data_IF_832432316586
#
_entry.id   IF_832432316586
#
_cell.length_a   1.000
_cell.length_b   1.000
_cell.length_c   1.000
_cell.angle_alpha   90.00
_cell.angle_beta   90.00
_cell.angle_gamma   90.00
#
_symmetry.space_group_name_H-M   'P 1'
#
loop_
_entity.id
_entity.type
_entity.pdbx_description
1 polymer ?
#
# COMPACT_ATOMS: atom_id res chain seq x y z
N UNK A 1 26.58 85.50 2.62
CA UNK A 1 25.80 84.29 2.12
C UNK A 1 26.39 83.62 0.63
N UNK A 2 27.35 83.04 1.08
CA UNK A 2 28.11 81.97 -0.27
C UNK A 2 27.72 80.49 -0.11
N UNK A 3 27.36 80.25 -1.20
CA UNK A 3 26.78 78.82 -1.29
C UNK A 3 28.11 77.85 -1.66
N UNK A 4 29.08 77.30 -1.63
CA UNK A 4 29.84 75.95 -1.91
C UNK A 4 29.18 75.33 -2.61
N UNK A 5 29.62 75.03 -4.15
CA UNK A 5 28.47 74.29 -5.22
C UNK A 5 29.87 73.19 -4.74
N UNK A 6 29.31 71.55 -4.75
CA UNK A 6 29.65 70.63 -4.65
C UNK A 6 30.02 70.27 -5.88
N UNK A 7 30.82 69.68 -6.76
CA UNK A 7 31.26 69.24 -8.00
C UNK A 7 30.71 67.92 -8.28
N UNK A 8 29.50 67.29 -8.59
CA UNK A 8 29.59 65.89 -8.16
C UNK A 8 30.30 65.51 -9.72
N UNK A 9 31.24 64.61 -9.34
CA UNK A 9 31.67 63.73 -10.58
C UNK A 9 30.99 62.45 -10.86
N UNK A 10 31.05 62.49 -12.28
CA UNK A 10 29.59 60.78 -12.22
C UNK A 10 30.32 59.72 -12.17
N UNK A 11 29.85 58.33 -11.51
CA UNK A 11 30.35 57.65 -11.18
C UNK A 11 30.97 57.12 -12.78
N UNK A 12 32.12 55.81 -12.84
CA UNK A 12 32.53 55.79 -13.65
C UNK A 12 31.51 54.66 -14.43
N UNK A 13 31.75 54.62 -15.77
CA UNK A 13 31.12 53.69 -16.93
C UNK A 13 30.85 52.32 -16.11
N UNK A 14 30.05 51.78 -15.70
CA UNK A 14 29.80 50.14 -15.19
C UNK A 14 30.23 49.33 -17.24
N UNK A 15 31.48 48.93 -16.80
CA UNK A 15 31.65 47.62 -18.35
C UNK A 15 30.55 46.34 -17.82
N UNK A 16 30.13 46.42 -18.96
CA UNK A 16 29.09 44.97 -19.32
C UNK A 16 30.21 43.65 -19.20
N UNK A 17 30.10 43.26 -18.27
CA UNK A 17 30.75 42.08 -18.00
C UNK A 17 30.28 41.40 -19.03
N UNK A 18 31.06 40.54 -20.25
CA UNK A 18 30.38 39.75 -21.15
C UNK A 18 30.34 37.93 -20.34
N UNK A 19 29.49 37.81 -21.00
CA UNK A 19 29.02 36.21 -20.19
C UNK A 19 29.69 35.39 -20.54
N UNK A 20 30.85 35.59 -20.70
CA UNK A 20 31.93 34.06 -20.83
C UNK A 20 33.17 33.91 -19.50
N UNK A 21 32.78 32.61 -19.16
CA UNK A 21 33.97 32.08 -18.39
C UNK A 21 34.45 32.66 -16.57
N UNK A 22 33.20 32.80 -15.99
CA UNK A 22 33.20 32.91 -14.85
C UNK A 22 33.38 30.89 -14.30
N UNK A 23 34.50 30.78 -13.64
CA UNK A 23 34.58 29.30 -13.19
C UNK A 23 33.49 28.85 -12.02
N UNK A 24 32.81 27.97 -11.87
CA UNK A 24 31.54 27.64 -10.56
C UNK A 24 32.72 27.88 -9.68
N UNK A 25 31.84 28.87 -8.41
CA UNK A 25 32.52 28.59 -6.99
C UNK A 25 32.87 27.27 -6.99
N UNK A 26 34.49 27.36 -6.36
CA UNK A 26 34.62 25.47 -6.02
C UNK A 26 34.32 24.93 -4.75
N UNK A 27 32.87 25.45 -4.29
CA UNK A 27 31.92 25.11 -3.30
C UNK A 27 30.79 25.06 -3.71
N UNK A 28 30.56 24.53 -5.11
CA UNK A 28 28.54 23.90 -5.27
C UNK A 28 28.96 22.62 -4.90
N UNK A 29 29.52 22.49 -3.59
CA UNK A 29 29.09 20.94 -3.17
C UNK A 29 27.76 20.97 -2.93
N UNK A 30 26.75 20.37 -3.37
CA UNK A 30 25.30 19.90 -3.28
C UNK A 30 24.98 19.77 -1.90
N UNK A 31 24.68 21.06 -1.10
CA UNK A 31 24.47 20.55 0.43
C UNK A 31 22.96 19.48 0.53
N UNK A 32 23.65 18.22 0.77
CA UNK A 32 22.71 16.89 1.05
C UNK A 32 22.22 17.17 2.58
N UNK A 33 21.13 18.25 2.08
CA UNK A 33 20.60 18.07 3.62
C UNK A 33 19.67 16.94 3.91
N UNK A 34 20.01 16.50 4.95
CA UNK A 34 19.76 15.30 5.74
C UNK A 34 18.23 15.12 5.80
N UNK A 35 17.54 14.13 5.24
CA UNK A 35 15.96 14.08 5.17
C UNK A 35 15.54 12.84 6.30
N UNK A 36 15.03 13.28 7.04
CA UNK A 36 14.11 11.93 7.68
C UNK A 36 14.02 10.64 6.38
N UNK A 37 13.60 10.84 5.30
CA UNK A 37 13.21 9.69 4.39
C UNK A 37 14.38 9.64 4.04
N UNK A 38 15.34 10.04 3.90
CA UNK A 38 16.91 9.35 3.61
C UNK A 38 17.36 8.19 4.57
N UNK A 39 16.38 8.28 5.53
CA UNK A 39 17.71 6.78 6.52
C UNK A 39 17.22 5.58 6.17
N UNK A 40 17.90 5.05 5.74
CA UNK A 40 17.84 3.03 6.14
C UNK A 40 16.72 2.73 6.63
N UNK A 41 15.99 1.75 5.98
CA UNK A 41 14.20 1.10 6.89
C UNK A 41 15.11 0.50 7.88
N UNK A 42 16.08 -0.14 8.52
CA UNK A 42 16.47 -0.64 9.89
C UNK A 42 16.38 0.62 10.45
N UNK A 43 16.90 1.68 10.32
CA UNK A 43 17.16 2.76 11.25
C UNK A 43 16.04 3.21 12.09
N UNK A 44 14.88 2.89 10.96
CA UNK A 44 13.28 3.78 10.82
C UNK A 44 12.82 3.02 11.88
N UNK A 45 12.75 1.68 11.85
CA UNK A 45 12.09 0.28 12.43
C UNK A 45 12.58 0.95 13.66
N UNK A 46 14.37 0.93 14.06
CA UNK A 46 14.68 0.54 15.31
C UNK A 46 14.46 2.04 16.27
N UNK A 47 14.01 3.10 15.71
CA UNK A 47 13.56 4.51 16.30
C UNK A 47 12.14 4.08 16.49
N UNK A 48 11.19 3.96 15.65
CA UNK A 48 10.27 3.60 16.10
C UNK A 48 9.98 2.39 17.33
N UNK A 49 10.57 1.19 17.33
CA UNK A 49 11.34 0.14 18.69
C UNK A 49 11.23 1.06 19.89
N UNK A 50 12.44 2.05 19.62
CA UNK A 50 12.36 2.56 20.84
C UNK A 50 11.20 3.38 21.83
N UNK A 51 10.71 4.10 20.91
CA UNK A 51 9.05 4.35 21.45
C UNK A 51 8.46 3.68 22.27
N UNK A 52 8.66 1.88 22.52
CA UNK A 52 8.51 1.35 23.31
C UNK A 52 9.32 1.35 24.40
N UNK A 53 8.91 1.68 25.53
CA UNK A 53 9.51 0.93 26.87
C UNK A 53 9.74 -0.28 27.21
N UNK A 54 11.44 -1.08 26.83
CA UNK A 54 11.51 -2.14 27.00
C UNK A 54 10.63 -2.83 28.55
N UNK A 55 10.36 -1.78 29.57
CA UNK A 55 9.87 -2.51 30.94
C UNK A 55 8.38 -1.65 30.65
N UNK A 56 7.75 -1.69 29.45
CA UNK A 56 6.26 -1.26 29.43
C UNK A 56 5.44 -2.41 30.61
N UNK A 57 5.34 -2.01 31.87
CA UNK A 57 4.15 -2.48 32.99
C UNK A 57 2.91 -2.15 32.97
N UNK A 58 2.53 -1.06 32.21
CA UNK A 58 1.51 -0.58 31.71
C UNK A 58 0.64 -0.63 30.86
N UNK A 59 -0.09 -1.83 30.37
CA UNK A 59 -0.79 -1.79 29.17
C UNK A 59 -1.44 -0.78 28.44
N UNK A 60 -2.04 -0.05 29.06
CA UNK A 60 -2.67 1.40 28.74
C UNK A 60 -1.78 2.20 27.59
N UNK A 61 -0.25 2.43 28.38
CA UNK A 61 0.28 3.31 27.78
C UNK A 61 0.76 2.69 25.96
N UNK A 62 0.88 1.38 26.62
CA UNK A 62 1.75 0.26 25.06
C UNK A 62 -0.17 0.94 24.06
N UNK A 63 -1.45 0.59 24.43
CA UNK A 63 -2.29 0.80 23.49
C UNK A 63 -2.51 2.19 23.12
N UNK A 64 -2.08 3.14 23.80
CA UNK A 64 -1.92 4.70 23.07
C UNK A 64 -0.95 4.90 21.92
N UNK A 65 0.37 4.29 22.71
CA UNK A 65 1.45 4.51 21.74
C UNK A 65 1.03 3.77 20.15
N UNK A 66 0.22 2.40 20.11
CA UNK A 66 0.30 1.88 19.30
C UNK A 66 -1.01 2.93 18.45
N UNK A 67 -1.89 3.37 19.09
CA UNK A 67 -2.79 4.58 19.17
C UNK A 67 -2.32 5.48 17.63
N UNK A 68 -1.25 6.06 18.28
CA UNK A 68 -0.31 6.97 18.09
C UNK A 68 0.16 6.84 17.08
N UNK A 69 0.60 5.63 16.20
CA UNK A 69 1.32 4.99 15.68
C UNK A 69 0.59 4.93 14.17
N UNK A 70 -0.50 4.05 14.66
CA UNK A 70 -1.86 4.31 13.46
C UNK A 70 -2.51 5.38 13.18
N UNK A 71 -2.32 6.53 13.98
CA UNK A 71 -3.26 7.55 13.60
C UNK A 71 -2.53 9.01 13.03
N UNK A 72 -1.08 8.99 13.59
CA UNK A 72 -0.25 10.33 13.80
C UNK A 72 1.16 9.96 12.89
N UNK A 73 1.79 8.91 13.71
CA UNK A 73 3.24 8.57 12.98
C UNK A 73 3.56 8.76 11.66
N UNK A 74 2.50 7.42 11.49
CA UNK A 74 2.66 7.14 10.16
C UNK A 74 2.55 7.69 9.18
N UNK A 75 1.71 8.99 9.07
CA UNK A 75 1.59 9.90 8.37
C UNK A 75 2.49 10.92 7.80
N UNK A 76 4.06 10.91 8.48
CA UNK A 76 5.13 11.58 8.50
C UNK A 76 5.46 11.70 7.05
N UNK A 77 5.85 10.23 6.79
CA UNK A 77 6.62 10.12 5.65
C UNK A 77 6.68 8.44 5.31
N UNK A 78 6.65 8.05 3.92
CA UNK A 78 6.86 6.89 3.53
C UNK A 78 7.68 5.81 4.19
N UNK A 79 8.74 6.70 4.77
CA UNK A 79 9.72 4.99 5.15
C UNK A 79 9.00 5.32 6.64
N UNK A 80 8.45 5.79 7.40
CA UNK A 80 8.03 6.06 8.80
C UNK A 80 6.74 5.08 8.47
N UNK A 81 5.67 5.64 7.27
CA UNK A 81 4.94 4.23 7.13
C UNK A 81 4.90 2.80 7.30
N UNK A 82 6.19 2.56 6.87
CA UNK A 82 6.97 1.39 6.44
C UNK A 82 6.88 0.91 7.70
N UNK A 83 7.40 1.68 8.50
CA UNK A 83 8.17 0.95 10.11
C UNK A 83 7.20 1.17 10.89
N UNK A 84 5.99 1.78 10.91
CA UNK A 84 5.03 2.16 11.84
C UNK A 84 3.80 0.82 11.37
N UNK A 85 3.79 0.59 10.40
CA UNK A 85 3.33 -0.84 9.89
C UNK A 85 3.43 -1.92 10.03
N UNK A 86 5.05 -2.06 10.14
CA UNK A 86 5.89 -3.24 10.20
C UNK A 86 5.04 -3.27 12.10
N UNK A 87 5.69 -2.77 12.84
CA UNK A 87 5.38 -2.72 14.09
C UNK A 87 3.84 -2.94 14.54
N UNK A 88 2.84 -2.24 14.34
CA UNK A 88 1.63 -2.72 14.05
C UNK A 88 1.32 -4.01 13.90
N UNK A 89 1.51 -4.32 12.66
CA UNK A 89 1.01 -5.76 11.89
C UNK A 89 1.52 -6.96 12.99
N UNK A 90 3.08 -6.91 13.37
CA UNK A 90 3.61 -7.91 14.50
C UNK A 90 2.79 -7.71 15.84
N UNK A 91 2.51 -6.36 16.25
CA UNK A 91 1.85 -6.40 17.36
C UNK A 91 0.14 -7.40 17.11
N UNK A 92 -0.52 -7.43 16.19
CA UNK A 92 -1.79 -7.49 16.22
C UNK A 92 -1.98 -8.75 15.26
N UNK A 93 -1.04 -9.47 14.66
CA UNK A 93 -0.63 -10.28 13.84
C UNK A 93 -1.72 -11.64 14.73
N UNK A 94 -1.25 -11.97 15.72
CA UNK A 94 -1.90 -13.03 16.21
C UNK A 94 -3.45 -13.14 16.96
N UNK A 95 -3.37 -11.57 17.20
CA UNK A 95 -5.06 -11.56 17.17
C UNK A 95 -5.96 -11.73 16.07
N UNK A 96 -5.44 -11.32 14.86
CA UNK A 96 -6.19 -11.57 13.51
C UNK A 96 -6.35 -12.37 13.48
N UNK A 97 -5.08 -13.39 13.34
CA UNK A 97 -4.88 -15.29 12.80
C UNK A 97 -6.27 -15.65 13.56
N UNK A 98 -6.38 -15.49 14.70
CA UNK A 98 -7.64 -16.19 15.59
C UNK A 98 -8.62 -16.23 14.94
N UNK A 99 -9.23 -14.51 14.30
CA UNK A 99 -10.63 -14.63 13.79
C UNK A 99 -10.23 -14.79 12.04
N UNK A 100 -9.39 -15.40 11.69
CA UNK A 100 -9.17 -15.59 10.23
C UNK A 100 -10.48 -16.61 10.15
N UNK A 101 -11.17 -16.57 9.05
CA UNK A 101 -12.04 -17.45 8.62
C UNK A 101 -11.67 -18.90 7.66
N UNK A 102 -10.80 -19.87 8.06
CA UNK A 102 -10.75 -20.82 7.16
C UNK A 102 -11.77 -21.09 6.25
N UNK A 103 -11.55 -21.28 4.64
CA UNK A 103 -10.70 -21.16 3.76
C UNK A 103 -10.62 -19.74 2.91
N UNK A 104 -10.68 -18.87 3.87
CA UNK A 104 -10.78 -17.56 3.18
C UNK A 104 -9.77 -17.19 3.54
N UNK A 105 -8.30 -17.50 4.09
CA UNK A 105 -6.98 -17.23 4.47
C UNK A 105 -5.97 -16.81 2.68
N UNK A 106 -5.43 -16.02 2.28
CA UNK A 106 -4.39 -16.00 1.65
C UNK A 106 -3.17 -16.58 2.10
N UNK A 107 -2.62 -16.23 3.71
CA UNK A 107 -2.10 -16.46 4.23
C UNK A 107 -1.03 -14.75 3.97
N UNK A 108 -1.29 -13.80 4.80
CA UNK A 108 -0.46 -12.45 4.71
C UNK A 108 1.12 -12.70 4.71
N UNK A 109 1.52 -14.17 5.82
CA UNK A 109 2.78 -14.17 5.73
C UNK A 109 3.61 -15.78 5.57
N UNK A 110 3.43 -16.08 4.72
CA UNK A 110 4.04 -17.56 3.71
C UNK A 110 5.16 -18.03 4.79
N UNK A 111 5.65 -17.72 5.86
CA UNK A 111 6.89 -18.37 6.64
C UNK A 111 6.49 -19.34 7.11
N UNK A 112 5.04 -19.74 7.47
CA UNK A 112 4.65 -20.63 8.20
C UNK A 112 4.41 -21.97 7.38
N UNK A 113 4.30 -22.02 5.91
CA UNK A 113 3.88 -22.92 4.78
C UNK A 113 5.30 -24.13 4.28
N UNK A 114 5.33 -25.16 4.73
CA UNK A 114 6.35 -25.77 4.90
C UNK A 114 6.62 -26.34 3.26
N UNK A 115 6.37 -25.66 1.82
CA UNK A 115 7.19 -25.97 0.50
C UNK A 115 7.84 -25.23 0.48
N UNK A 116 9.09 -25.21 0.04
CA UNK A 116 9.99 -24.99 -1.61
C UNK A 116 9.78 -24.05 -2.17
N UNK A 117 10.18 -23.16 -1.96
CA UNK A 117 11.20 -22.09 -2.53
C UNK A 117 11.67 -21.13 -2.09
N UNK A 118 12.95 -20.84 -1.79
CA UNK A 118 14.29 -19.86 -1.27
C UNK A 118 13.42 -18.59 -1.83
N UNK A 119 12.67 -17.64 -1.37
CA UNK A 119 12.25 -16.47 -1.55
C UNK A 119 11.46 -15.86 -0.46
N UNK A 120 11.98 -15.18 0.64
CA UNK A 120 11.16 -14.27 1.39
C UNK A 120 10.96 -13.14 0.81
N UNK A 121 10.35 -13.03 -0.75
CA UNK A 121 9.91 -11.67 -1.64
C UNK A 121 8.55 -12.30 -0.81
N UNK A 122 7.97 -11.15 0.04
CA UNK A 122 6.59 -10.57 0.44
C UNK A 122 6.01 -10.67 -1.11
N UNK A 123 4.95 -11.64 -1.76
CA UNK A 123 4.51 -11.83 -2.78
C UNK A 123 3.66 -10.22 -3.04
N UNK A 124 4.65 -9.21 -3.69
CA UNK A 124 3.94 -7.73 -3.77
C UNK A 124 2.53 -7.85 -3.85
N UNK A 125 1.61 -8.77 -4.27
CA UNK A 125 0.31 -8.66 -4.63
C UNK A 125 -0.87 -9.37 -3.80
N UNK A 126 -0.61 -9.85 -2.46
CA UNK A 126 -1.51 -10.52 -1.79
C UNK A 126 -2.40 -9.41 -0.48
N UNK A 127 -3.23 -9.30 -1.67
CA UNK A 127 -4.15 -8.45 -0.86
C UNK A 127 -5.12 -8.85 0.42
N UNK A 128 -4.77 -9.57 1.27
CA UNK A 128 -5.10 -9.94 2.61
C UNK A 128 -4.14 -9.62 3.66
N UNK A 129 -3.15 -8.45 3.01
CA UNK A 129 -2.89 -7.49 4.27
C UNK A 129 -3.12 -6.13 4.38
N UNK A 130 -3.64 -6.25 3.19
CA UNK A 130 -4.94 -4.86 3.24
C UNK A 130 -6.20 -4.86 4.45
N UNK A 131 -6.24 -5.82 4.26
CA UNK A 131 -7.78 -6.93 5.55
C UNK A 131 -7.28 -6.66 6.72
N UNK A 132 -6.21 -6.77 7.23
CA UNK A 132 -5.10 -6.78 8.39
C UNK A 132 -4.66 -5.45 8.79
N UNK A 133 -4.42 -4.18 8.04
CA UNK A 133 -4.69 -3.32 7.98
C UNK A 133 -5.42 -2.23 8.37
N UNK A 134 -7.03 -2.69 7.32
CA UNK A 134 -7.85 -2.54 8.22
C UNK A 134 -9.01 -2.75 9.48
N UNK A 135 -8.31 -4.08 9.72
CA UNK A 135 -8.80 -4.35 11.56
C UNK A 135 -7.71 -3.94 12.15
N UNK A 136 -6.13 -3.59 12.00
CA UNK A 136 -5.37 -3.10 13.22
C UNK A 136 -5.90 -1.11 12.70
N UNK A 137 -6.71 -0.78 11.94
CA UNK A 137 -7.21 0.42 11.91
C UNK A 137 -8.68 0.68 13.48
N UNK A 138 -9.10 -0.08 12.86
CA UNK A 138 -10.38 -0.26 14.18
C UNK A 138 -9.83 -1.41 15.19
N UNK A 139 -9.13 -1.94 15.20
CA UNK A 139 -8.97 -2.45 16.74
C UNK A 139 -8.31 -1.83 17.96
N UNK A 140 -7.01 -0.81 16.96
CA UNK A 140 -6.02 0.17 18.24
C UNK A 140 -7.20 1.06 18.60
N UNK A 141 -8.30 1.66 17.99
CA UNK A 141 -9.25 2.47 18.49
C UNK A 141 -9.97 2.25 19.37
N UNK A 142 -10.74 0.62 19.35
CA UNK A 142 -11.51 0.18 19.71
C UNK A 142 -10.68 -0.33 21.39
N UNK A 143 -9.45 -0.78 21.18
CA UNK A 143 -8.53 -0.78 22.50
C UNK A 143 -8.25 0.53 23.66
N UNK A 144 -8.26 1.84 22.79
CA UNK A 144 -7.80 3.49 23.94
C UNK A 144 -9.55 3.22 24.05
N UNK A 145 -10.80 3.31 23.72
CA UNK A 145 -11.95 3.66 24.17
C UNK A 145 -12.13 2.28 24.76
N UNK A 146 -11.63 0.96 24.78
CA UNK A 146 -12.04 0.36 26.31
C UNK A 146 -11.20 1.15 27.76
N UNK A 147 -10.05 1.33 27.50
CA UNK A 147 -9.12 2.07 28.54
C UNK A 147 -9.62 3.41 28.86
N UNK A 148 -10.38 4.12 28.06
CA UNK A 148 -10.89 5.34 28.60
C UNK A 148 -12.26 6.04 28.86
N UNK A 149 -13.00 4.30 28.56
CA UNK A 149 -14.73 4.75 29.15
C UNK A 149 -14.78 3.37 29.62
N UNK A 150 -15.66 3.16 30.96
CA UNK A 150 -15.77 1.90 31.59
C UNK A 150 -17.41 1.23 30.71
N UNK A 151 -18.08 2.82 29.72
CA UNK A 151 -19.13 2.35 29.68
C UNK A 151 -19.20 1.89 27.58
N UNK A 152 -17.60 1.79 27.12
CA UNK A 152 -17.89 1.17 26.34
C UNK A 152 -18.31 -0.24 25.64
N UNK A 153 -19.00 -0.09 25.05
CA UNK A 153 -19.65 -1.72 24.57
C UNK A 153 -18.60 -1.81 23.46
N UNK A 154 -18.19 -2.99 23.44
CA UNK A 154 -17.31 -3.12 22.30
C UNK A 154 -18.68 -3.69 21.51
N UNK A 155 -17.95 -3.18 20.16
CA UNK A 155 -19.26 -3.67 18.95
C UNK A 155 -18.24 -4.73 18.67
N UNK A 156 -19.01 -5.93 18.96
CA UNK A 156 -19.47 -7.37 18.23
C UNK A 156 -19.10 -7.09 17.34
N UNK A 157 -19.79 -6.55 15.98
CA UNK A 157 -20.27 -6.23 14.66
C UNK A 157 -19.33 -5.81 13.94
N UNK A 158 -18.12 -4.86 14.76
CA UNK A 158 -17.55 -3.91 14.01
C UNK A 158 -16.32 -4.71 13.04
N UNK A 159 -16.14 -5.97 13.73
CA UNK A 159 -14.86 -6.86 12.37
C UNK A 159 -16.10 -7.80 11.64
N UNK A 160 -17.37 -7.76 11.91
CA UNK A 160 -17.97 -8.34 10.77
C UNK A 160 -17.91 -8.61 8.98
N UNK A 161 -18.02 -7.04 9.21
CA UNK A 161 -17.75 -6.85 7.65
C UNK A 161 -16.30 -7.13 6.75
N UNK A 162 -15.83 -6.98 7.70
CA UNK A 162 -14.42 -7.28 7.98
C UNK A 162 -13.50 -9.15 7.05
N UNK A 163 -14.73 -9.63 7.80
CA UNK A 163 -14.19 -11.22 7.80
C UNK A 163 -15.05 -11.97 6.77
N UNK A 164 -16.66 -11.43 6.79
CA UNK A 164 -17.71 -11.63 6.13
C UNK A 164 -17.53 -11.03 4.70
N UNK A 165 -16.59 -10.37 4.41
CA UNK A 165 -16.60 -9.38 2.98
C UNK A 165 -15.27 -9.44 2.55
N UNK A 166 -14.52 -8.50 3.33
CA UNK A 166 -13.71 -7.69 3.03
C UNK A 166 -12.14 -8.90 2.84
N UNK A 167 -12.39 -9.86 3.59
CA UNK A 167 -11.49 -11.27 3.81
C UNK A 167 -11.92 -12.34 2.31
N UNK A 168 -13.17 -12.94 2.60
CA UNK A 168 -13.52 -13.56 1.21
C UNK A 168 -13.18 -13.18 -0.30
N UNK A 169 -13.34 -11.65 -0.10
CA UNK A 169 -12.94 -10.57 -1.50
C UNK A 169 -11.63 -10.56 -1.72
N UNK A 170 -10.77 -10.23 -0.88
CA UNK A 170 -9.33 -10.50 -0.96
C UNK A 170 -8.79 -11.81 -1.65
N UNK A 171 -9.56 -13.34 -0.51
CA UNK A 171 -9.15 -14.22 -1.17
C UNK A 171 -9.17 -14.38 -2.71
N UNK A 172 -10.82 -14.03 -3.35
CA UNK A 172 -10.65 -13.57 -4.64
C UNK A 172 -10.12 -13.54 -5.74
N UNK A 173 -9.43 -12.42 -5.19
CA UNK A 173 -8.49 -11.47 -5.51
C UNK A 173 -7.16 -12.41 -5.96
N UNK A 174 -6.62 -12.53 -5.07
CA UNK A 174 -5.81 -13.30 -5.12
C UNK A 174 -5.60 -14.69 -5.90
N UNK A 175 -6.55 -15.19 -5.68
CA UNK A 175 -7.01 -16.50 -6.66
C UNK A 175 -6.77 -16.58 -8.07
N UNK A 176 -7.57 -15.31 -8.55
CA UNK A 176 -7.71 -14.85 -9.49
C UNK A 176 -6.13 -14.13 -10.14
N UNK A 177 -5.81 -13.55 -9.58
CA UNK A 177 -4.24 -13.47 -9.71
C UNK A 177 -3.72 -14.78 -10.06
N UNK A 178 -3.33 -15.62 -9.11
CA UNK A 178 -2.76 -16.91 -9.21
C UNK A 178 -3.03 -17.60 -10.82
N UNK A 179 -4.45 -17.70 -10.81
CA UNK A 179 -5.16 -18.60 -12.30
C UNK A 179 -4.73 -17.83 -13.19
N UNK A 180 -4.46 -16.22 -12.92
CA UNK A 180 -4.60 -15.48 -14.04
C UNK A 180 -3.18 -15.44 -14.59
N UNK A 181 -2.31 -15.60 -13.52
CA UNK A 181 -0.67 -15.41 -14.15
C UNK A 181 -0.73 -16.98 -14.81
N UNK A 182 -1.14 -17.98 -14.24
CA UNK A 182 -0.98 -19.24 -14.66
C UNK A 182 -1.53 -19.07 -16.72
N UNK A 183 -2.07 -18.06 -16.73
CA UNK A 183 -3.10 -18.77 -17.86
C UNK A 183 -2.57 -17.36 -18.75
N UNK A 184 -1.46 -16.69 -18.24
CA UNK A 184 -0.35 -15.93 -18.75
C UNK A 184 -1.56 -14.69 -19.32
N UNK A 185 -2.42 -14.10 -18.25
CA UNK A 185 -3.35 -13.20 -18.91
C UNK A 185 -3.21 -11.84 -17.73
N UNK A 186 -2.67 -12.19 -16.59
CA UNK A 186 -2.03 -10.99 -15.24
C UNK A 186 -0.51 -11.63 -15.47
N UNK A 187 0.20 -9.79 -15.57
CA UNK A 187 1.17 -9.88 -15.01
C UNK A 187 1.95 -9.19 -13.83
N UNK A 188 2.13 -9.89 -12.33
CA UNK A 188 2.46 -9.29 -11.14
C UNK A 188 3.34 -8.25 -11.35
N UNK A 189 4.42 -8.29 -12.31
CA UNK A 189 5.54 -7.40 -12.54
C UNK A 189 5.38 -6.57 -14.15
N UNK A 190 5.64 -5.57 -14.59
CA UNK A 190 5.81 -5.01 -15.77
C UNK A 190 6.71 -5.42 -16.46
N UNK A 191 7.96 -6.00 -16.53
CA UNK A 191 8.76 -6.86 -17.17
C UNK A 191 7.93 -7.56 -17.77
N UNK A 192 7.76 -7.57 -19.35
CA UNK A 192 6.97 -7.65 -20.16
C UNK A 192 7.31 -9.04 -20.57
N UNK A 193 6.60 -9.95 -20.75
CA UNK A 193 6.68 -11.39 -21.13
C UNK A 193 5.49 -11.17 -22.71
N UNK A 194 6.49 -11.62 -23.77
CA UNK A 194 6.10 -11.56 -25.52
C UNK A 194 5.24 -12.80 -25.71
N UNK A 195 4.06 -12.67 -24.84
CA UNK A 195 2.94 -14.11 -25.14
C UNK A 195 2.08 -12.96 -26.65
N UNK A 196 1.17 -13.91 -27.17
CA UNK A 196 0.04 -13.00 -28.57
C UNK A 196 -0.84 -12.53 -27.59
N UNK A 197 -1.32 -12.24 -26.23
CA UNK A 197 -2.23 -11.32 -25.16
C UNK A 197 -1.34 -10.44 -24.09
N UNK A 198 -1.31 -9.17 -24.45
CA UNK A 198 -0.75 -8.40 -23.13
C UNK A 198 -1.22 -8.52 -22.21
N UNK A 199 -0.51 -8.97 -21.24
CA UNK A 199 -0.90 -8.83 -19.76
C UNK A 199 -1.42 -7.62 -19.29
N UNK A 200 -1.89 -8.00 -18.21
CA UNK A 200 -2.61 -6.99 -17.04
C UNK A 200 -2.25 -7.13 -16.26
N UNK A 201 -1.78 -5.60 -16.07
CA UNK A 201 -0.86 -5.38 -14.40
C UNK A 201 -1.73 -5.77 -13.23
N UNK A 202 -1.54 -6.83 -12.61
CA UNK A 202 -2.09 -7.29 -11.05
C UNK A 202 -2.75 -5.90 -10.41
N UNK A 203 -2.16 -5.18 -10.26
CA UNK A 203 -2.50 -3.88 -9.53
C UNK A 203 -3.32 -2.51 -10.33
N UNK A 204 -3.93 -3.33 -11.31
CA UNK A 204 -5.01 -2.33 -12.01
C UNK A 204 -6.44 -3.07 -11.58
N UNK A 205 -6.19 -4.25 -11.71
CA UNK A 205 -7.25 -4.97 -11.21
C UNK A 205 -8.18 -5.16 -9.93
N UNK A 206 -9.54 -5.20 -9.47
CA UNK A 206 -9.90 -5.06 -8.57
C UNK A 206 -11.01 -5.99 -8.40
N UNK A 207 -11.84 -6.45 -7.33
CA UNK A 207 -12.82 -7.74 -7.34
C UNK A 207 -13.81 -6.83 -6.77
N UNK A 208 -15.22 -6.83 -7.52
CA UNK A 208 -16.31 -6.32 -6.86
C UNK A 208 -16.50 -7.96 -6.20
N UNK A 209 -17.38 -8.10 -4.84
CA UNK A 209 -17.80 -9.36 -4.57
C UNK A 209 -18.95 -8.79 -3.75
N UNK A 210 -19.92 -10.06 -3.90
CA UNK A 210 -21.54 -10.03 -3.48
C UNK A 210 -22.03 -11.45 -3.65
N UNK A 211 -23.53 -11.33 -2.44
CA UNK A 211 -23.47 -13.00 -2.53
C UNK A 211 -24.05 -13.66 -3.96
N UNK A 212 -24.40 -12.85 -5.01
CA UNK A 212 -25.19 -13.25 -6.32
C UNK A 212 -24.19 -13.00 -7.13
N UNK A 213 -23.06 -12.06 -7.46
CA UNK A 213 -22.36 -11.83 -8.45
C UNK A 213 -20.60 -11.37 -8.21
N UNK A 214 -20.25 -11.68 -8.95
CA UNK A 214 -18.54 -11.39 -9.20
C UNK A 214 -18.15 -10.62 -9.98
N UNK A 215 -17.51 -9.57 -10.09
CA UNK A 215 -17.30 -9.01 -10.90
C UNK A 215 -15.99 -8.25 -10.89
N UNK A 216 -15.32 -8.34 -11.99
CA UNK A 216 -13.38 -7.90 -12.40
C UNK A 216 -13.96 -6.60 -12.66
N UNK A 217 -13.26 -5.47 -11.88
CA UNK A 217 -13.08 -4.03 -12.20
C UNK A 217 -11.42 -4.13 -13.28
N UNK A 218 -11.23 -3.19 -14.15
CA UNK A 218 -9.72 -2.57 -14.35
C UNK A 218 -9.99 -1.45 -14.15
N UNK A 219 -8.79 -0.73 -13.14
CA UNK A 219 -8.37 0.74 -13.03
C UNK A 219 -8.01 1.32 -13.89
N UNK A 220 -8.06 2.69 -14.77
CA UNK A 220 -7.34 3.39 -15.27
C UNK A 220 -7.20 4.25 -14.84
N UNK A 221 -6.27 5.09 -15.51
CA UNK A 221 -5.72 6.91 -15.03
C UNK A 221 -7.34 7.65 -14.17
N UNK A 222 -8.18 7.29 -14.49
CA UNK A 222 -9.20 8.60 -14.62
C UNK A 222 -10.64 7.31 -14.19
N UNK A 223 -10.74 6.34 -14.40
CA UNK A 223 -11.66 5.40 -14.55
C UNK A 223 -11.71 4.17 -13.82
N UNK A 224 -12.75 3.46 -13.37
CA UNK A 224 -13.27 2.15 -13.06
C UNK A 224 -14.50 1.63 -13.52
N UNK A 225 -13.86 0.64 -14.58
CA UNK A 225 -14.82 -0.12 -15.46
C UNK A 225 -15.08 -1.90 -14.72
N UNK A 226 -15.90 -1.91 -15.25
CA UNK A 226 -16.49 -3.78 -15.11
C UNK A 226 -15.69 -4.30 -16.19
N UNK A 227 -14.58 -4.74 -16.26
CA UNK A 227 -14.50 -5.34 -17.57
C UNK A 227 -15.22 -7.35 -18.02
N UNK A 228 -15.55 -7.72 -16.59
CA UNK A 228 -15.98 -9.30 -16.84
C UNK A 228 -16.85 -9.25 -14.90
N UNK A 229 -18.28 -10.06 -15.71
CA UNK A 229 -18.70 -10.29 -14.40
C UNK A 229 -19.40 -11.74 -14.25
N UNK A 230 -19.73 -12.88 -13.42
CA UNK A 230 -20.42 -13.55 -13.53
C UNK A 230 -21.18 -13.71 -12.08
N UNK A 231 -22.11 -14.68 -12.48
CA UNK A 231 -23.40 -14.77 -11.47
C UNK A 231 -21.93 -16.09 -10.33
N UNK A 232 -22.69 -16.08 -9.40
CA UNK A 232 -22.34 -16.82 -8.06
C UNK A 232 -23.07 -17.09 -7.18
N UNK A 233 -23.35 -18.18 -6.43
CA UNK A 233 -24.53 -19.09 -5.89
C UNK A 233 -23.97 -18.73 -4.18
N UNK A 234 -24.86 -18.35 -3.49
CA UNK A 234 -24.37 -18.15 -1.81
C UNK A 234 -23.11 -19.04 -1.58
N UNK A 235 -23.80 -20.09 -1.73
CA UNK A 235 -22.61 -21.35 -1.45
C UNK A 235 -21.55 -22.02 -2.13
N UNK A 236 -21.15 -21.54 -3.37
CA UNK A 236 -20.27 -21.51 -3.87
C UNK A 236 -18.96 -21.07 -3.56
N UNK A 237 -17.88 -22.06 -4.01
CA UNK A 237 -16.61 -22.58 -3.50
C UNK A 237 -15.61 -20.92 -4.11
N UNK A 238 -14.89 -20.35 -3.34
CA UNK A 238 -14.26 -19.08 -3.90
C UNK A 238 -13.35 -19.83 -5.26
N UNK A 239 -12.50 -20.77 -5.08
CA UNK A 239 -12.14 -21.19 -6.44
C UNK A 239 -12.96 -21.26 -7.51
N UNK A 240 -14.16 -21.72 -7.56
CA UNK A 240 -14.76 -22.05 -8.50
C UNK A 240 -15.43 -20.99 -8.86
N UNK A 241 -15.84 -19.70 -8.53
CA UNK A 241 -16.04 -18.65 -8.81
C UNK A 241 -14.78 -17.38 -9.65
N UNK A 242 -13.74 -17.83 -8.66
CA UNK A 242 -12.24 -17.48 -9.53
C UNK A 242 -11.92 -18.00 -10.41
N UNK A 243 -11.92 -19.59 -10.48
CA UNK A 243 -11.55 -19.75 -12.21
C UNK A 243 -12.49 -19.47 -13.10
N UNK A 244 -13.88 -19.39 -12.68
CA UNK A 244 -15.00 -19.03 -14.05
C UNK A 244 -14.76 -17.77 -14.29
N UNK A 245 -14.19 -17.06 -13.45
CA UNK A 245 -14.01 -15.37 -14.04
C UNK A 245 -12.71 -15.03 -14.29
N UNK A 246 -11.75 -15.64 -14.51
CA UNK A 246 -10.37 -16.17 -15.19
C UNK A 246 -10.54 -16.47 -16.63
N UNK A 247 -11.53 -17.52 -16.90
CA UNK A 247 -12.13 -18.18 -18.00
C UNK A 247 -12.79 -17.10 -18.92
N UNK A 248 -13.66 -16.34 -18.23
CA UNK A 248 -14.66 -14.74 -18.98
C UNK A 248 -13.56 -14.02 -19.36
N UNK A 249 -12.46 -13.98 -18.49
CA UNK A 249 -11.26 -12.68 -18.74
C UNK A 249 -10.60 -13.06 -19.76
N UNK A 250 -10.28 -14.44 -19.77
CA UNK A 250 -9.77 -15.06 -21.37
C UNK A 250 -10.44 -14.54 -22.87
N UNK A 251 -11.59 -14.92 -22.58
CA UNK A 251 -12.53 -14.90 -23.75
C UNK A 251 -12.81 -13.28 -24.11
N UNK A 252 -13.02 -12.23 -22.92
CA UNK A 252 -12.26 -10.68 -23.13
C UNK A 252 -11.75 -10.05 -23.54
N UNK A 253 -10.54 -10.87 -23.27
CA UNK A 253 -9.02 -10.68 -23.78
C UNK A 253 -8.96 -10.48 -25.35
N UNK A 254 -9.14 -12.26 -25.76
CA UNK A 254 -9.43 -12.41 -27.31
C UNK A 254 -10.10 -11.79 -28.12
N UNK A 255 -10.95 -11.09 -27.59
CA UNK A 255 -12.03 -10.44 -28.34
C UNK A 255 -11.75 -9.07 -28.63
N UNK A 256 -11.00 -8.31 -27.13
CA UNK A 256 -10.58 -6.64 -27.77
C UNK A 256 -9.25 -6.68 -28.94
N UNK A 257 -9.49 -5.69 -30.00
CA UNK A 257 -8.42 -5.41 -30.46
C UNK A 257 -7.23 -4.72 -29.69
N UNK A 258 -5.67 -5.48 -30.13
CA UNK A 258 -4.56 -4.79 -29.72
C UNK A 258 -4.50 -3.59 -29.25
N UNK A 259 -5.01 -2.28 -29.59
CA UNK A 259 -4.66 -1.18 -29.71
C UNK A 259 -5.43 -0.60 -28.58
N UNK A 260 -6.76 -0.95 -27.73
CA UNK A 260 -7.56 -0.96 -26.16
C UNK A 260 -6.22 -1.03 -25.22
N UNK A 261 -5.40 -2.05 -25.35
CA UNK A 261 -4.48 -2.23 -24.39
C UNK A 261 -2.94 -1.31 -24.46
N UNK A 262 -3.04 -0.30 -25.26
CA UNK A 262 -1.69 0.41 -25.59
C UNK A 262 -2.34 2.00 -25.10
N UNK A 263 -3.66 2.06 -24.90
CA UNK A 263 -4.25 3.92 -24.61
C UNK A 263 -4.34 3.82 -23.11
N UNK A 264 -3.93 2.56 -22.43
CA UNK A 264 -4.00 2.60 -20.96
C UNK A 264 -3.06 2.94 -20.20
#
# INVERSE_FOLDING_TARGET
MIIPTEKQVPPPAYEEASPRSMPPPPFSQSHYVPKLDGLPPNILLHIVNTLFPAKVVDATVHRKTLYWLATSLRLVSRGMYIACMHTLRSAYLSSYAQLIKQPYSSDPFPAIAPSRDLSPVLHPGHRETKVLDLYIAVKVREDVWLDESELHLEAEDCFKDLFDLMQPRSRTEDLIAQHGVDMGLITMSPVGNKGSVTPIPFSLLTVTFSPRTLGLLMSSRTKKRTIVECHRERNERLEVSAKRLVKELKRWAEQQPTSIMYVL
#
